data_IF_210950900075
#
_entry.id   IF_210950900075
#
_cell.length_a   1.000
_cell.length_b   1.000
_cell.length_c   1.000
_cell.angle_alpha   90.00
_cell.angle_beta   90.00
_cell.angle_gamma   90.00
#
_symmetry.space_group_name_H-M   'P 1'
#
loop_
_entity.id
_entity.type
_entity.pdbx_description
1 polymer ?
#
# COMPACT_ATOMS: atom_id res chain seq x y z
N UNK A 1 14.17 -6.53 -19.82
CA UNK A 1 14.43 -6.51 -18.89
C UNK A 1 14.26 -7.14 -17.62
N UNK A 2 13.58 -8.41 -17.81
CA UNK A 2 13.45 -9.73 -17.64
C UNK A 2 13.38 -10.85 -18.64
N UNK A 3 14.45 -11.52 -18.20
CA UNK A 3 14.75 -13.07 -19.81
C UNK A 3 13.43 -13.59 -20.20
N UNK A 4 12.36 -13.31 -19.25
CA UNK A 4 10.94 -14.28 -19.00
C UNK A 4 9.56 -13.29 -18.71
N UNK A 5 8.31 -13.45 -18.98
CA UNK A 5 7.34 -12.55 -18.93
C UNK A 5 7.06 -12.48 -17.59
N UNK A 6 7.57 -11.62 -16.82
CA UNK A 6 7.23 -11.71 -15.60
C UNK A 6 6.46 -10.77 -15.05
N UNK A 7 5.41 -10.16 -16.01
CA UNK A 7 4.21 -9.20 -16.03
C UNK A 7 3.19 -9.62 -16.83
N UNK A 8 1.95 -10.18 -16.71
CA UNK A 8 0.99 -10.36 -17.84
C UNK A 8 0.96 -9.22 -19.11
N UNK A 9 0.85 -8.26 -18.12
CA UNK A 9 0.26 -7.22 -19.26
C UNK A 9 0.62 -5.84 -18.68
N UNK A 10 2.35 -5.56 -19.07
CA UNK A 10 2.62 -4.06 -18.57
C UNK A 10 2.12 -2.47 -19.37
N UNK A 11 1.94 -2.07 -19.34
CA UNK A 11 1.86 -0.71 -20.14
C UNK A 11 3.10 -0.30 -21.10
N UNK A 12 3.14 -0.23 -22.34
CA UNK A 12 4.09 0.04 -23.07
C UNK A 12 4.76 1.35 -22.74
N UNK A 13 6.41 1.26 -22.81
CA UNK A 13 7.00 2.58 -22.31
C UNK A 13 6.58 3.54 -23.21
N UNK A 14 6.80 3.27 -24.37
CA UNK A 14 6.08 4.89 -25.42
C UNK A 14 5.17 5.68 -25.48
N UNK A 15 4.34 4.73 -25.06
CA UNK A 15 3.08 4.79 -24.84
C UNK A 15 2.73 6.18 -23.42
N UNK A 16 3.39 5.60 -22.43
CA UNK A 16 3.72 6.32 -21.49
C UNK A 16 4.63 7.73 -21.34
N UNK A 17 5.66 7.50 -22.18
CA UNK A 17 6.21 8.46 -22.72
C UNK A 17 5.45 9.93 -23.46
N UNK A 18 4.75 9.29 -24.38
CA UNK A 18 3.88 10.16 -24.81
C UNK A 18 3.01 11.07 -24.30
N UNK A 19 2.20 10.51 -23.03
CA UNK A 19 1.64 11.25 -22.34
C UNK A 19 2.07 11.87 -21.41
N UNK A 20 3.75 11.41 -20.75
CA UNK A 20 4.20 12.47 -19.92
C UNK A 20 4.56 13.86 -20.47
N UNK A 21 5.31 13.65 -21.83
CA UNK A 21 5.79 14.52 -22.89
C UNK A 21 5.07 15.49 -22.79
N UNK A 22 3.34 15.15 -23.06
CA UNK A 22 2.20 15.95 -23.69
C UNK A 22 1.86 16.74 -22.07
N UNK A 23 1.96 16.39 -21.17
CA UNK A 23 1.81 16.88 -19.81
C UNK A 23 2.27 17.51 -18.76
N UNK A 24 3.32 17.37 -18.98
CA UNK A 24 4.43 17.47 -18.06
C UNK A 24 6.16 18.43 -18.31
N UNK A 25 6.51 19.13 -17.63
CA UNK A 25 8.00 19.72 -17.79
C UNK A 25 8.74 18.70 -16.75
N UNK A 26 10.19 18.73 -17.62
CA UNK A 26 11.12 18.32 -16.18
C UNK A 26 11.14 18.74 -15.16
N UNK A 27 11.40 17.65 -13.69
CA UNK A 27 10.86 18.21 -12.47
C UNK A 27 9.90 17.80 -11.54
N UNK A 28 8.69 18.04 -13.13
CA UNK A 28 6.98 17.96 -12.46
C UNK A 28 6.93 16.26 -11.49
N UNK A 29 6.18 16.33 -11.12
CA UNK A 29 5.58 15.13 -10.16
C UNK A 29 4.65 14.46 -10.65
N UNK A 30 5.34 13.18 -11.39
CA UNK A 30 4.04 12.02 -11.64
C UNK A 30 3.38 11.29 -10.60
N UNK A 31 1.86 11.17 -10.20
CA UNK A 31 1.39 10.56 -9.55
C UNK A 31 0.88 9.01 -10.27
N UNK A 32 0.67 8.14 -10.14
CA UNK A 32 0.72 6.77 -10.15
C UNK A 32 0.16 6.06 -9.32
N UNK A 33 -1.15 5.94 -9.27
CA UNK A 33 -1.87 4.70 -8.00
C UNK A 33 -2.10 3.55 -8.44
N UNK A 34 -1.88 2.70 -9.66
CA UNK A 34 -2.47 1.86 -9.88
C UNK A 34 -0.89 1.72 -10.60
N UNK A 35 0.22 1.14 -9.90
CA UNK A 35 1.64 1.37 -10.27
C UNK A 35 2.11 -0.02 -11.00
N UNK A 36 1.19 -0.84 -11.09
CA UNK A 36 1.12 -2.65 -11.61
C UNK A 36 2.72 -2.69 -11.68
N UNK A 37 3.20 -3.34 -12.27
CA UNK A 37 4.64 -3.27 -12.94
C UNK A 37 6.01 -2.26 -13.07
N UNK A 38 5.29 -0.90 -12.42
CA UNK A 38 6.46 0.15 -12.62
C UNK A 38 6.21 0.93 -13.80
N UNK A 39 5.69 0.61 -14.16
CA UNK A 39 6.05 1.28 -16.13
C UNK A 39 5.65 2.92 -16.00
N UNK A 40 4.94 3.43 -15.38
CA UNK A 40 4.87 5.27 -14.95
C UNK A 40 6.01 5.99 -14.82
N UNK A 41 6.69 5.31 -13.31
CA UNK A 41 7.80 5.44 -12.83
C UNK A 41 8.84 5.34 -13.09
N UNK A 42 9.04 4.23 -13.92
CA UNK A 42 10.50 4.10 -14.50
C UNK A 42 10.63 5.02 -15.81
N UNK A 43 9.31 5.24 -16.93
CA UNK A 43 9.38 6.11 -17.50
C UNK A 43 9.28 7.75 -17.00
N UNK A 44 9.13 8.05 -16.06
CA UNK A 44 8.80 9.50 -15.42
C UNK A 44 10.58 9.43 -15.24
N UNK A 45 10.96 9.18 -14.49
CA UNK A 45 12.01 9.07 -14.27
C UNK A 45 13.41 8.84 -14.87
N UNK A 46 13.41 8.19 -16.01
CA UNK A 46 14.03 8.56 -17.31
C UNK A 46 13.99 9.99 -17.70
N UNK A 47 12.55 10.40 -17.90
CA UNK A 47 12.79 11.25 -18.22
C UNK A 47 12.88 12.80 -17.49
N UNK A 48 13.52 12.74 -16.13
CA UNK A 48 13.51 13.56 -15.12
C UNK A 48 12.88 13.95 -14.68
N UNK A 49 11.44 13.39 -14.52
CA UNK A 49 10.31 13.94 -13.59
C UNK A 49 10.80 13.26 -12.24
N UNK A 50 9.93 14.12 -10.98
CA UNK A 50 10.09 13.16 -10.09
C UNK A 50 8.30 12.29 -10.07
N UNK A 51 8.55 11.38 -9.25
CA UNK A 51 7.13 10.38 -9.27
C UNK A 51 6.96 10.01 -7.92
N UNK A 52 5.15 9.90 -7.59
CA UNK A 52 4.72 8.81 -6.99
C UNK A 52 4.01 7.73 -7.06
N UNK A 53 4.60 6.83 -6.64
CA UNK A 53 3.87 5.51 -7.11
C UNK A 53 3.26 4.87 -6.08
N UNK A 54 1.79 4.04 -6.37
CA UNK A 54 0.75 3.47 -4.97
C UNK A 54 0.98 2.04 -5.90
N UNK A 55 0.87 1.09 -4.99
CA UNK A 55 0.13 -0.07 -5.38
C UNK A 55 0.14 -1.13 -4.44
N UNK A 56 -0.79 -1.92 -4.28
CA UNK A 56 -1.56 -2.78 -3.19
C UNK A 56 -1.01 -3.93 -2.87
N UNK A 57 -0.54 -4.68 -4.81
CA UNK A 57 -0.37 -6.13 -4.78
C UNK A 57 1.09 -6.73 -4.06
N UNK A 58 0.41 -7.86 -3.47
CA UNK A 58 2.13 -8.23 -3.15
C UNK A 58 3.26 -8.60 -3.88
N UNK A 59 3.21 -8.50 -5.24
CA UNK A 59 4.49 -8.57 -6.46
C UNK A 59 4.95 -7.19 -6.34
N UNK A 60 4.75 -6.01 -5.59
CA UNK A 60 5.50 -4.83 -5.60
C UNK A 60 7.00 -5.58 -5.28
N UNK A 61 7.15 -5.97 -4.38
CA UNK A 61 8.81 -6.56 -3.80
C UNK A 61 9.46 -6.99 -5.44
N UNK A 62 8.74 -7.90 -5.62
CA UNK A 62 9.80 -8.68 -7.04
C UNK A 62 9.86 -8.48 -7.84
N UNK A 63 8.49 -7.78 -8.41
CA UNK A 63 8.67 -6.95 -9.89
C UNK A 63 9.09 -5.62 -9.77
N UNK A 64 8.04 -4.65 -9.08
CA UNK A 64 7.82 -3.55 -9.38
C UNK A 64 9.20 -2.59 -8.92
N UNK A 65 9.55 -2.98 -7.13
CA UNK A 65 10.78 -2.53 -6.61
C UNK A 65 12.58 -2.80 -7.86
N UNK A 66 12.29 -4.44 -7.81
CA UNK A 66 13.75 -4.68 -8.32
C UNK A 66 13.35 -4.27 -10.00
N UNK A 67 12.14 -3.46 -10.63
CA UNK A 67 12.29 -3.01 -11.93
C UNK A 67 12.59 -1.37 -11.51
N UNK A 68 12.46 -0.32 -10.92
CA UNK A 68 12.63 0.49 -10.38
C UNK A 68 14.53 0.93 -9.97
N UNK A 69 14.98 -0.70 -9.03
CA UNK A 69 16.48 -0.59 -8.92
C UNK A 69 17.09 -0.67 -10.14
N UNK A 70 16.80 -1.51 -11.06
CA UNK A 70 17.48 -1.32 -12.39
C UNK A 70 16.71 -0.02 -13.27
N UNK A 71 16.15 0.57 -13.09
CA UNK A 71 16.14 1.37 -13.70
C UNK A 71 17.34 2.96 -13.31
N UNK A 72 17.33 3.15 -12.06
CA UNK A 72 18.41 3.81 -10.95
C UNK A 72 19.84 3.24 -11.49
N UNK A 73 19.74 1.85 -11.89
CA UNK A 73 20.77 1.24 -12.31
C UNK A 73 21.75 1.28 -13.51
N UNK A 74 20.70 2.30 -14.43
CA UNK A 74 20.81 2.76 -15.62
C UNK A 74 20.77 1.63 -16.82
N UNK A 75 19.80 0.58 -16.35
CA UNK A 75 18.82 -0.32 -17.22
C UNK A 75 18.70 0.24 -18.52
N UNK A 76 18.54 -0.56 -19.79
CA UNK A 76 19.16 0.36 -21.35
C UNK A 76 17.80 -0.04 -22.17
N UNK A 77 16.47 -0.74 -21.12
CA UNK A 77 15.06 -1.43 -21.86
C UNK A 77 14.25 0.36 -21.78
N UNK A 78 13.25 -0.04 -22.86
CA UNK A 78 12.05 0.59 -23.07
C UNK A 78 12.48 1.88 -24.01
N UNK A 79 12.38 2.75 -23.55
CA UNK A 79 12.37 4.27 -23.99
C UNK A 79 14.33 4.88 -23.79
N UNK A 80 14.82 3.80 -22.98
CA UNK A 80 16.27 4.38 -22.34
C UNK A 80 17.30 4.84 -23.34
N UNK A 81 17.43 4.56 -24.52
CA UNK A 81 17.89 4.79 -25.47
C UNK A 81 17.55 6.18 -26.23
N UNK A 82 16.46 6.35 -26.58
CA UNK A 82 15.70 7.30 -26.80
C UNK A 82 16.44 8.57 -26.34
N UNK A 83 16.16 8.74 -24.38
CA UNK A 83 15.88 9.71 -23.71
C UNK A 83 17.80 9.80 -23.26
N UNK A 84 18.46 8.63 -23.92
CA UNK A 84 19.84 8.99 -23.59
C UNK A 84 20.07 8.37 -21.75
N UNK A 85 19.25 7.65 -21.26
CA UNK A 85 19.11 7.37 -19.93
C UNK A 85 20.54 6.61 -19.73
N UNK A 86 21.14 6.78 -18.72
CA UNK A 86 22.44 6.44 -17.91
C UNK A 86 22.31 6.11 -16.55
N UNK A 87 21.36 6.07 -16.04
CA UNK A 87 20.75 5.63 -14.54
C UNK A 87 21.46 6.86 -13.40
N UNK A 88 21.20 7.16 -12.15
CA UNK A 88 21.23 7.62 -11.34
C UNK A 88 19.85 7.68 -10.78
N UNK A 89 20.09 8.96 -9.82
CA UNK A 89 18.92 8.90 -8.73
C UNK A 89 18.65 8.24 -7.27
N UNK A 90 17.65 8.17 -6.98
CA UNK A 90 16.95 7.39 -6.16
C UNK A 90 15.50 7.57 -5.63
N UNK A 91 15.02 6.17 -5.13
CA UNK A 91 13.55 6.12 -4.51
C UNK A 91 13.63 5.62 -3.06
N UNK A 92 12.62 6.47 -2.64
CA UNK A 92 12.19 5.93 -1.32
C UNK A 92 11.24 4.78 -1.19
N UNK A 93 11.20 3.85 -0.56
CA UNK A 93 9.82 2.44 -0.59
C UNK A 93 9.42 2.64 1.32
N UNK A 94 7.77 2.75 1.31
CA UNK A 94 7.70 2.61 2.67
C UNK A 94 6.66 2.26 2.43
N UNK A 95 5.72 1.63 3.58
CA UNK A 95 4.69 1.15 3.62
C UNK A 95 3.72 1.45 4.45
N UNK A 96 2.07 1.45 4.22
CA UNK A 96 1.04 2.26 5.56
C UNK A 96 1.00 1.69 6.62
N UNK A 97 1.53 2.18 7.66
CA UNK A 97 1.69 1.25 9.03
C UNK A 97 -0.14 0.87 9.39
N UNK A 98 -0.35 -0.70 9.79
CA UNK A 98 -1.29 -1.11 9.37
C UNK A 98 -1.79 -0.72 10.88
N UNK A 99 -3.79 -1.13 10.61
CA UNK A 99 -4.31 -0.83 11.78
C UNK A 99 -5.49 -1.77 11.96
N UNK A 100 -6.54 -1.65 11.55
CA UNK A 100 -7.50 -2.59 11.45
C UNK A 100 -7.32 -3.54 10.12
N UNK A 101 -5.89 -3.11 8.92
CA UNK A 101 -5.88 -4.31 7.90
C UNK A 101 -5.16 -5.62 8.63
N UNK A 102 -4.29 -5.42 10.33
CA UNK A 102 -3.66 -6.51 10.79
C UNK A 102 -5.22 -7.30 11.19
N UNK A 103 -6.13 -6.89 11.76
CA UNK A 103 -7.28 -7.86 12.35
C UNK A 103 -7.97 -8.53 10.94
N UNK A 104 -8.00 -8.11 9.87
CA UNK A 104 -8.84 -7.62 8.85
C UNK A 104 -7.96 -9.54 8.23
N UNK A 105 -6.60 -9.42 7.96
CA UNK A 105 -5.56 -10.33 7.81
C UNK A 105 -5.68 -11.63 8.73
N UNK A 106 -5.56 -11.50 9.62
CA UNK A 106 -5.89 -12.44 10.86
C UNK A 106 -7.46 -12.95 10.71
N UNK A 107 -8.08 -12.23 10.65
CA UNK A 107 -9.72 -12.88 10.20
C UNK A 107 -9.73 -13.57 8.56
N UNK A 108 -9.05 -13.01 7.77
CA UNK A 108 -9.02 -14.16 6.70
C UNK A 108 -7.49 -15.25 6.93
N UNK A 109 -6.49 -15.16 7.39
CA UNK A 109 -5.84 -16.42 7.79
C UNK A 109 -6.61 -17.84 8.95
N UNK A 110 -7.86 -17.37 9.89
CA UNK A 110 -8.30 -18.07 10.79
C UNK A 110 -8.79 -18.63 10.07
N UNK A 111 -8.67 -20.56 10.53
CA UNK A 111 -8.81 -21.76 9.80
C UNK A 111 -10.11 -22.68 11.02
N UNK A 112 -10.30 -21.54 12.14
CA UNK A 112 -11.50 -22.58 13.07
C UNK A 112 -11.89 -21.05 13.95
N UNK A 113 -13.24 -21.49 14.15
CA UNK A 113 -13.94 -20.65 15.32
C UNK A 113 -13.61 -20.26 16.51
N UNK A 114 -12.70 -21.23 17.16
CA UNK A 114 -12.20 -20.67 18.25
C UNK A 114 -11.04 -19.40 17.91
N UNK A 115 -9.80 -19.62 16.82
CA UNK A 115 -9.55 -18.32 16.19
C UNK A 115 -10.13 -17.28 15.93
N UNK A 116 -11.02 -17.47 15.14
CA UNK A 116 -12.21 -16.29 15.12
C UNK A 116 -12.45 -15.39 16.55
N UNK A 117 -12.65 -16.14 17.82
CA UNK A 117 -13.06 -15.70 18.54
C UNK A 117 -11.80 -15.00 19.46
N UNK A 118 -11.13 -15.04 19.47
CA UNK A 118 -9.98 -14.96 19.57
C UNK A 118 -9.83 -13.90 19.05
N UNK A 119 -9.32 -13.55 17.66
CA UNK A 119 -9.40 -12.23 17.07
C UNK A 119 -10.43 -11.29 17.32
N UNK A 120 -11.86 -11.73 17.48
CA UNK A 120 -12.55 -10.69 17.62
C UNK A 120 -12.34 -10.27 19.51
N UNK A 121 -12.13 -11.23 20.14
CA UNK A 121 -11.55 -10.68 21.65
C UNK A 121 -10.53 -9.20 21.20
N UNK A 122 -9.53 -9.36 20.59
CA UNK A 122 -8.74 -8.43 20.74
C UNK A 122 -8.96 -7.51 19.61
N UNK A 123 -10.19 -7.43 18.91
CA UNK A 123 -10.71 -6.49 17.74
C UNK A 123 -11.60 -5.50 18.73
N UNK A 124 -12.56 -6.00 20.04
CA UNK A 124 -13.25 -5.59 20.27
C UNK A 124 -12.64 -4.74 21.73
N UNK A 125 -11.38 -5.04 22.50
CA UNK A 125 -10.27 -3.68 22.57
C UNK A 125 -9.85 -2.62 22.04
N UNK A 126 -9.07 -2.96 20.99
CA UNK A 126 -8.45 -2.85 19.91
C UNK A 126 -8.73 -2.04 19.05
N UNK A 127 -9.80 -2.77 18.26
CA UNK A 127 -9.99 -2.00 16.54
C UNK A 127 -11.04 -0.98 16.52
N UNK A 128 -10.73 -0.28 15.55
CA UNK A 128 -11.74 0.99 15.72
C UNK A 128 -13.25 0.61 14.84
N UNK A 129 -14.28 0.18 15.56
CA UNK A 129 -15.22 -0.29 14.92
C UNK A 129 -16.53 0.38 14.29
N UNK A 130 -16.69 0.64 13.48
CA UNK A 130 -18.33 1.28 12.88
C UNK A 130 -19.46 1.66 14.12
N UNK A 131 -19.48 2.85 13.76
CA UNK A 131 -20.09 3.73 14.90
C UNK A 131 -21.37 3.00 15.60
N UNK A 132 -22.04 2.84 14.79
CA UNK A 132 -23.30 1.69 14.43
C UNK A 132 -23.07 0.58 15.35
N UNK A 133 -22.03 -0.35 15.08
CA UNK A 133 -22.06 -1.55 15.90
C UNK A 133 -22.04 -1.33 17.45
N UNK A 134 -23.05 -2.14 17.79
CA UNK A 134 -23.20 -2.21 18.88
C UNK A 134 -22.65 -3.47 19.83
N UNK A 135 -21.57 -3.34 20.59
CA UNK A 135 -20.77 -4.96 20.85
C UNK A 135 -21.56 -5.65 21.91
N UNK A 136 -22.48 -5.06 22.65
CA UNK A 136 -23.38 -5.49 23.64
C UNK A 136 -24.30 -6.48 23.47
N UNK A 137 -25.28 -6.04 22.09
CA UNK A 137 -26.30 -6.73 21.22
C UNK A 137 -25.13 -8.01 20.72
N UNK A 138 -24.51 -7.78 20.05
CA UNK A 138 -23.35 -8.41 19.61
C UNK A 138 -23.41 -9.78 19.81
N UNK A 139 -22.68 -9.39 21.39
CA UNK A 139 -21.98 -10.36 21.67
C UNK A 139 -23.71 -11.04 22.28
N UNK A 140 -24.64 -11.11 22.75
CA UNK A 140 -25.56 -11.85 23.30
C UNK A 140 -26.85 -12.28 21.59
N UNK A 141 -26.07 -11.92 20.18
CA UNK A 141 -26.96 -12.18 18.81
C UNK A 141 -26.58 -13.97 19.29
N UNK A 142 -27.34 -14.69 19.47
CA UNK A 142 -26.88 -16.27 19.68
C UNK A 142 -27.47 -16.90 17.49
N UNK A 143 -27.43 -15.89 17.00
CA UNK A 143 -27.51 -16.06 15.54
C UNK A 143 -25.85 -16.13 15.04
N UNK A 144 -24.90 -14.85 15.62
CA UNK A 144 -23.86 -15.38 15.44
C UNK A 144 -22.81 -16.43 15.73
N UNK A 145 -23.49 -17.02 17.12
CA UNK A 145 -22.90 -18.89 17.70
C UNK A 145 -23.13 -19.54 16.24
N UNK A 146 -24.55 -19.37 15.79
CA UNK A 146 -24.91 -20.39 15.14
C UNK A 146 -24.40 -20.20 13.39
N UNK A 147 -23.65 -19.46 13.02
CA UNK A 147 -22.96 -19.45 11.82
C UNK A 147 -21.99 -19.92 11.56
N UNK A 148 -21.80 -20.60 10.19
CA UNK A 148 -20.31 -20.81 9.65
C UNK A 148 -18.79 -20.15 9.65
N UNK A 149 -18.20 -20.67 9.63
CA UNK A 149 -16.95 -20.08 9.42
C UNK A 149 -16.64 -18.73 8.48
N UNK A 150 -17.25 -19.36 7.34
CA UNK A 150 -17.01 -17.81 6.51
C UNK A 150 -18.15 -16.93 6.68
N UNK A 151 -19.00 -17.28 6.95
CA UNK A 151 -19.97 -16.17 7.74
C UNK A 151 -19.84 -15.57 8.53
N UNK A 152 -19.18 -15.69 9.46
CA UNK A 152 -18.52 -15.45 10.75
C UNK A 152 -17.26 -14.67 10.24
N UNK A 153 -16.71 -14.58 9.11
CA UNK A 153 -15.02 -13.55 8.68
C UNK A 153 -15.97 -12.48 7.87
N UNK A 154 -17.04 -13.10 7.25
CA UNK A 154 -17.80 -11.62 6.68
C UNK A 154 -18.08 -10.78 7.30
N UNK A 155 -19.08 -11.22 8.44
CA UNK A 155 -19.26 -10.07 9.82
C UNK A 155 -18.49 -9.90 10.53
N UNK A 156 -17.65 -10.39 10.85
CA UNK A 156 -16.46 -9.78 11.28
C UNK A 156 -15.58 -8.34 10.64
N UNK A 157 -15.16 -9.32 9.49
CA UNK A 157 -14.84 -8.12 8.56
C UNK A 157 -15.84 -6.68 8.24
N UNK A 158 -17.44 -6.49 8.08
CA UNK A 158 -18.38 -6.38 7.94
C UNK A 158 -18.24 -5.39 9.14
N UNK A 159 -17.60 -4.99 10.42
CA UNK A 159 -18.02 -4.55 11.15
C UNK A 159 -16.56 -3.72 11.65
N UNK A 160 -15.81 -3.91 10.97
CA UNK A 160 -14.31 -2.91 10.89
C UNK A 160 -14.99 -1.33 10.00
N UNK A 161 -14.36 -0.77 10.71
CA UNK A 161 -14.22 0.71 10.21
C UNK A 161 -12.87 0.59 8.99
N UNK A 162 -13.55 0.81 7.52
CA UNK A 162 -12.69 0.61 6.45
C UNK A 162 -11.75 1.69 6.47
N UNK A 163 -12.10 2.78 6.84
CA UNK A 163 -11.49 4.44 6.77
C UNK A 163 -10.16 4.26 7.77
N UNK A 164 -10.54 3.14 8.61
CA UNK A 164 -9.15 3.11 9.56
C UNK A 164 -8.45 1.86 9.81
N UNK A 165 -8.37 1.27 8.54
CA UNK A 165 -7.27 0.24 8.19
C UNK A 165 -5.94 0.53 7.95
N UNK A 166 -5.79 2.12 8.09
CA UNK A 166 -4.33 2.18 8.04
C UNK A 166 -4.20 3.11 9.25
N UNK A 167 -3.14 3.36 9.85
CA UNK A 167 -2.91 4.36 10.99
C UNK A 167 -2.83 5.40 10.25
N UNK A 168 -3.95 6.81 11.05
CA UNK A 168 -4.03 8.01 10.45
C UNK A 168 -2.69 8.84 11.29
N UNK A 169 -2.29 9.66 10.52
CA UNK A 169 -0.82 10.77 10.75
C UNK A 169 -1.22 11.62 12.07
N UNK A 170 -2.81 11.89 12.67
CA UNK A 170 -2.65 12.62 13.64
C UNK A 170 -2.76 11.48 14.73
N UNK A 171 -3.32 10.21 14.68
CA UNK A 171 -2.97 9.47 15.67
C UNK A 171 -1.80 8.67 16.09
N UNK A 172 -0.79 9.04 15.15
CA UNK A 172 1.04 8.12 15.45
C UNK A 172 1.27 8.71 16.67
N UNK A 173 1.42 9.30 17.54
CA UNK A 173 1.91 9.49 18.56
C UNK A 173 1.23 9.07 19.63
N UNK A 174 0.32 8.34 19.32
CA UNK A 174 -0.57 7.52 20.47
C UNK A 174 0.20 6.98 20.39
N UNK A 175 0.66 6.40 21.97
CA UNK A 175 1.40 5.37 22.36
C UNK A 175 0.73 3.90 22.41
N UNK A 176 -0.79 3.56 22.00
CA UNK A 176 -1.43 2.19 21.97
C UNK A 176 -0.68 1.90 21.04
N UNK A 177 -0.71 2.12 19.70
CA UNK A 177 -0.08 2.50 17.88
C UNK A 177 1.45 1.91 17.78
N UNK A 178 2.41 1.96 19.03
CA UNK A 178 3.51 1.40 19.12
C UNK A 178 4.14 1.94 17.53
N UNK A 179 4.48 3.12 17.43
CA UNK A 179 5.28 3.54 16.19
C UNK A 179 6.13 4.00 16.88
N UNK A 180 7.46 3.48 15.82
CA UNK A 180 8.97 3.92 16.36
C UNK A 180 8.80 5.20 15.97
N UNK A 181 10.19 5.97 17.02
CA UNK A 181 10.63 6.95 16.49
C UNK A 181 11.37 7.30 15.19
N UNK A 182 11.52 6.35 14.42
CA UNK A 182 11.97 6.13 12.82
C UNK A 182 11.11 6.41 12.48
N UNK A 183 9.88 5.59 12.26
CA UNK A 183 8.50 5.83 11.65
C UNK A 183 8.02 6.74 11.75
N UNK A 184 7.64 7.63 13.08
CA UNK A 184 7.52 9.11 12.98
C UNK A 184 8.03 10.09 12.35
N UNK A 185 9.47 9.97 12.28
CA UNK A 185 10.42 11.34 12.24
C UNK A 185 10.41 10.85 10.35
N UNK A 186 10.42 9.66 9.77
CA UNK A 186 9.83 9.41 8.60
C UNK A 186 8.84 9.88 7.52
N UNK A 187 7.31 10.12 8.96
CA UNK A 187 6.33 10.60 8.20
C UNK A 187 6.48 11.76 8.43
N UNK A 188 7.35 12.46 9.65
CA UNK A 188 6.67 14.05 9.65
C UNK A 188 7.74 14.80 8.18
N UNK A 189 8.42 13.86 8.01
CA UNK A 189 9.42 14.10 7.11
C UNK A 189 8.72 14.06 5.57
N UNK A 190 7.99 13.30 5.33
CA UNK A 190 6.77 13.26 3.85
C UNK A 190 6.33 14.46 4.13
N UNK A 191 5.48 14.90 5.46
CA UNK A 191 4.31 15.46 5.66
C UNK A 191 4.85 17.28 5.56
N UNK A 192 6.05 17.89 5.84
CA UNK A 192 7.19 18.70 6.15
C UNK A 192 6.87 19.43 7.07
N UNK A 193 6.65 18.83 8.11
CA UNK A 193 6.18 18.75 9.48
C UNK A 193 7.08 19.77 10.35
N UNK A 194 8.43 19.76 9.70
CA UNK A 194 9.53 20.03 10.76
C UNK A 194 10.47 21.46 9.66
N UNK A 195 9.61 21.94 8.92
CA UNK A 195 10.03 23.29 8.02
C UNK A 195 9.41 24.19 8.28
N UNK A 196 8.73 24.29 9.18
CA UNK A 196 8.08 25.99 9.39
C UNK A 196 9.02 26.18 10.78
#
# INVERSE_FOLDING_TARGET
>A
MFGDVVFENPKPENLIQRAIELSTDENDIVLDYHLGSGTTCAVAHKMGRRWIGIEQMDYIEDITKERLKKVIEGEQGGISKAVNWQGGGSFIYFELKKYNQDFLDKIIIANSKGELDEVYNEMAKNAFLKFWFEKSEFEKDENFRSLDLDQRKELLIGILDENQLYLNHADMRDSRYHVTDEEMALTDLFYGANND
#
